data_IF_041339353122
#
_entry.id   IF_041339353122
#
_cell.length_a   1.000
_cell.length_b   1.000
_cell.length_c   1.000
_cell.angle_alpha   90.00
_cell.angle_beta   90.00
_cell.angle_gamma   90.00
#
_symmetry.space_group_name_H-M   'P 1'
#
loop_
_entity.id
_entity.type
_entity.pdbx_description
1 polymer ?
#
# COMPACT_ATOMS: atom_id res chain seq x y z
N UNK A 1 2.27 10.85 17.94
CA UNK A 1 1.15 10.30 17.19
C UNK A 1 0.12 11.50 16.65
N UNK A 2 -0.56 11.83 17.77
CA UNK A 2 -1.51 12.91 17.53
C UNK A 2 -1.56 13.58 16.90
N UNK A 3 0.06 14.43 16.30
CA UNK A 3 0.31 15.67 15.10
C UNK A 3 0.32 15.30 13.83
N UNK A 4 -0.02 14.05 13.28
CA UNK A 4 -0.21 14.13 11.88
C UNK A 4 -1.49 13.47 11.72
N UNK A 5 -1.86 12.63 12.42
CA UNK A 5 -3.58 12.13 12.34
C UNK A 5 -4.41 13.42 12.78
N UNK A 6 -4.12 14.34 13.50
CA UNK A 6 -4.88 15.80 13.42
C UNK A 6 -4.44 16.48 12.53
N UNK A 7 -3.48 16.73 12.38
CA UNK A 7 -2.90 18.28 10.55
C UNK A 7 -3.68 17.22 9.46
N UNK A 8 -3.87 16.28 9.43
CA UNK A 8 -4.52 15.15 8.05
C UNK A 8 -5.91 15.51 8.62
N UNK A 9 -6.91 15.28 9.81
CA UNK A 9 -7.92 15.46 9.83
C UNK A 9 -8.47 16.85 9.47
N UNK A 10 -7.61 17.65 10.07
CA UNK A 10 -7.84 19.57 10.06
C UNK A 10 -7.83 20.02 8.32
N UNK A 11 -6.77 19.44 7.85
CA UNK A 11 -6.55 19.55 6.15
C UNK A 11 -7.44 18.77 4.75
N UNK A 12 -8.58 17.90 6.01
CA UNK A 12 -8.88 17.34 4.90
C UNK A 12 -9.99 17.77 5.25
N UNK A 13 -11.37 17.99 3.86
CA UNK A 13 -12.25 18.67 3.87
C UNK A 13 -13.34 17.31 4.61
N UNK A 14 -14.70 18.16 5.24
CA UNK A 14 -15.02 16.87 5.89
C UNK A 14 -16.23 16.17 5.61
N UNK A 15 -16.42 16.60 3.63
CA UNK A 15 -17.05 16.24 3.01
C UNK A 15 -16.43 14.54 2.56
N UNK A 16 -14.87 14.58 2.88
CA UNK A 16 -14.34 13.33 2.98
C UNK A 16 -14.52 11.82 3.53
N UNK A 17 -15.76 12.50 4.95
CA UNK A 17 -16.18 11.56 5.90
C UNK A 17 -15.12 10.20 6.24
N UNK A 18 -14.04 10.92 6.65
CA UNK A 18 -13.07 9.94 6.77
C UNK A 18 -13.60 9.00 8.24
N UNK A 19 -12.89 7.72 7.48
CA UNK A 19 -13.39 6.61 8.59
C UNK A 19 -12.52 5.77 9.76
N UNK A 20 -10.90 5.94 8.79
CA UNK A 20 -10.43 5.76 9.68
C UNK A 20 -8.97 6.06 9.30
N UNK A 21 -7.71 6.19 10.05
CA UNK A 21 -6.23 6.70 9.50
C UNK A 21 -5.44 6.33 10.58
N UNK A 22 -4.89 5.40 9.67
CA UNK A 22 -3.95 4.23 9.65
C UNK A 22 -2.95 4.21 9.14
N UNK A 23 -1.73 3.42 9.75
CA UNK A 23 -0.33 3.31 8.85
C UNK A 23 0.16 2.24 8.07
N UNK A 24 0.84 1.90 7.24
CA UNK A 24 0.81 1.03 6.39
C UNK A 24 2.31 0.61 6.48
N UNK A 25 3.20 0.55 7.38
CA UNK A 25 4.37 0.60 7.46
C UNK A 25 4.60 1.79 7.37
N UNK A 26 5.95 2.57 6.17
CA UNK A 26 5.71 3.53 6.02
C UNK A 26 4.83 5.03 5.28
N UNK A 27 3.55 4.13 4.82
CA UNK A 27 2.56 4.84 4.01
C UNK A 27 1.52 5.03 5.45
N UNK A 28 0.72 6.55 5.08
CA UNK A 28 0.02 6.86 5.70
C UNK A 28 -1.46 6.53 4.84
N UNK A 29 -2.27 5.67 5.59
CA UNK A 29 -3.68 5.48 4.50
C UNK A 29 -4.93 5.86 5.92
N UNK A 30 -5.55 6.77 4.61
CA UNK A 30 -6.71 7.34 5.00
C UNK A 30 -7.55 6.43 4.33
N UNK A 31 -8.92 5.88 4.95
CA UNK A 31 -10.04 5.13 4.64
C UNK A 31 -11.66 6.54 4.77
N UNK A 32 -12.11 6.30 3.97
CA UNK A 32 -13.14 7.14 3.25
C UNK A 32 -14.65 6.53 2.88
N UNK A 33 -15.72 7.15 3.09
CA UNK A 33 -16.42 6.66 2.65
C UNK A 33 -17.36 7.38 1.88
N UNK A 34 -16.95 8.67 1.44
CA UNK A 34 -17.38 9.55 0.54
C UNK A 34 -16.92 9.01 -1.18
N UNK A 35 -17.68 8.46 -1.79
CA UNK A 35 -17.28 8.02 -3.30
C UNK A 35 -16.39 9.14 -4.38
N UNK A 36 -17.28 10.06 -3.74
CA UNK A 36 -16.62 11.20 -5.02
C UNK A 36 -15.31 11.89 -4.43
N UNK A 37 -14.86 12.07 -3.33
CA UNK A 37 -13.60 12.55 -2.88
C UNK A 37 -12.88 11.16 -2.86
N UNK A 38 -12.86 10.05 -2.81
CA UNK A 38 -12.21 8.84 -2.95
C UNK A 38 -11.95 8.76 -4.79
N UNK A 39 -12.83 9.28 -5.31
CA UNK A 39 -12.45 9.14 -7.51
C UNK A 39 -11.76 10.60 -7.30
N UNK A 40 -12.08 11.79 -6.69
CA UNK A 40 -11.38 12.70 -7.29
C UNK A 40 -10.64 13.34 -5.99
N UNK A 41 -9.46 12.73 -5.38
CA UNK A 41 -8.68 13.45 -4.17
C UNK A 41 -6.93 13.53 -4.43
N UNK A 42 -6.71 13.76 -5.79
CA UNK A 42 -5.64 14.01 -6.40
C UNK A 42 -4.75 15.13 -5.90
N UNK A 43 -5.43 16.56 -6.28
CA UNK A 43 -4.93 17.84 -5.87
C UNK A 43 -4.88 18.31 -4.01
N UNK A 44 -5.82 17.43 -3.53
CA UNK A 44 -5.61 18.16 -2.49
C UNK A 44 -4.65 16.57 -1.54
N UNK A 45 -4.81 15.63 -2.04
CA UNK A 45 -3.10 14.82 -1.25
C UNK A 45 -2.17 14.53 -2.12
N UNK A 46 -2.04 15.52 -3.27
CA UNK A 46 -0.54 15.99 -3.58
C UNK A 46 -0.51 17.28 -2.84
N UNK A 47 -0.76 18.21 -2.56
CA UNK A 47 -0.83 19.44 -1.00
C UNK A 47 0.00 19.16 -0.27
N UNK A 48 -1.04 17.71 0.34
CA UNK A 48 -0.71 16.93 1.76
C UNK A 48 0.90 16.41 1.48
N UNK A 49 1.10 15.76 0.59
CA UNK A 49 2.46 15.14 0.15
C UNK A 49 3.21 15.75 0.44
N UNK A 50 3.26 16.94 -0.35
CA UNK A 50 4.12 18.18 -0.45
C UNK A 50 4.35 18.77 0.91
N UNK A 51 3.36 18.79 1.29
CA UNK A 51 3.53 19.60 2.93
C UNK A 51 4.19 18.75 3.97
N UNK A 52 3.46 17.55 4.20
CA UNK A 52 3.94 16.88 4.93
C UNK A 52 5.39 16.02 4.56
N UNK A 53 5.55 15.84 3.57
CA UNK A 53 7.02 15.06 3.14
C UNK A 53 6.82 13.56 3.42
N UNK A 54 5.43 12.91 3.63
CA UNK A 54 5.39 11.83 3.44
C UNK A 54 4.18 10.82 2.75
N UNK A 55 4.14 9.63 2.21
CA UNK A 55 3.66 9.28 2.00
C UNK A 55 1.99 8.55 2.27
N UNK A 56 0.82 9.41 1.50
CA UNK A 56 -0.08 9.21 1.86
C UNK A 56 -1.18 8.95 0.69
N UNK A 57 -1.66 7.78 0.81
CA UNK A 57 -2.66 6.84 0.53
C UNK A 57 -4.20 6.75 0.69
N UNK A 58 -4.98 7.62 -0.54
CA UNK A 58 -6.82 7.42 0.23
C UNK A 58 -7.20 6.22 -0.20
N UNK A 59 -8.24 5.32 0.22
CA UNK A 59 -8.73 4.21 0.15
C UNK A 59 -10.29 3.88 0.86
N UNK A 60 -11.04 3.28 0.03
CA UNK A 60 -12.17 3.50 -0.05
C UNK A 60 -12.34 2.55 1.67
N UNK A 61 -13.80 2.95 2.34
CA UNK A 61 -13.94 2.05 3.20
C UNK A 61 -14.57 0.87 3.06
N UNK A 62 -13.92 -0.69 3.12
CA UNK A 62 -14.73 -1.84 3.03
C UNK A 62 -16.49 -1.60 3.18
N UNK A 63 -17.12 -0.85 3.97
CA UNK A 63 -17.99 -0.80 3.54
C UNK A 63 -18.99 0.05 2.17
N UNK A 64 -18.41 0.45 1.54
CA UNK A 64 -18.78 0.90 0.16
C UNK A 64 -17.90 0.60 -0.95
N UNK A 65 -17.10 -0.40 -0.67
CA UNK A 65 -16.52 -0.77 -1.98
C UNK A 65 -17.60 -2.16 -2.26
N UNK A 66 -17.70 -2.38 -4.02
CA UNK A 66 -18.51 -3.36 -4.11
C UNK A 66 -18.21 -4.90 -3.44
N UNK A 67 -19.33 -5.62 -3.91
CA UNK A 67 -18.78 -7.01 -3.48
C UNK A 67 -17.78 -7.71 -4.62
N UNK A 68 -16.96 -8.74 -4.31
CA UNK A 68 -16.02 -9.39 -4.73
C UNK A 68 -16.07 -9.42 -6.23
N UNK A 69 -17.21 -10.70 -6.44
CA UNK A 69 -17.88 -10.74 -7.50
C UNK A 69 -18.04 -10.10 -8.11
N UNK A 70 -19.38 -9.04 -8.01
CA UNK A 70 -19.63 -8.01 -8.90
C UNK A 70 -18.21 -7.30 -9.64
N UNK A 71 -17.46 -7.10 -8.86
CA UNK A 71 -15.71 -6.22 -9.32
C UNK A 71 -15.16 -7.17 -9.87
N UNK A 72 -15.04 -8.22 -9.71
CA UNK A 72 -14.98 -9.38 -11.24
C UNK A 72 -15.58 -9.07 -12.51
N UNK A 73 -16.72 -8.84 -12.61
CA UNK A 73 -17.60 -9.18 -13.61
C UNK A 73 -17.54 -7.84 -14.28
N UNK A 74 -17.35 -6.38 -13.31
CA UNK A 74 -17.19 -5.30 -14.02
C UNK A 74 -15.83 -5.26 -14.37
N UNK A 75 -14.68 -5.19 -13.69
CA UNK A 75 -13.17 -5.79 -14.69
C UNK A 75 -13.24 -6.43 -15.32
N UNK A 76 -13.72 -7.48 -15.84
CA UNK A 76 -13.77 -7.97 -17.33
C UNK A 76 -14.43 -7.50 -18.26
N UNK A 77 -15.55 -6.50 -18.26
CA UNK A 77 -16.04 -5.66 -18.64
C UNK A 77 -15.34 -4.37 -19.43
N UNK A 78 -14.96 -3.87 -18.82
CA UNK A 78 -14.08 -2.74 -18.89
C UNK A 78 -12.54 -2.72 -19.13
N UNK A 79 -11.81 -3.97 -18.85
CA UNK A 79 -10.37 -4.64 -19.54
C UNK A 79 -10.75 -5.04 -20.64
N UNK A 80 -10.13 -4.73 -21.82
CA UNK A 80 -9.91 -5.37 -23.13
C UNK A 80 -9.91 -6.79 -22.85
N UNK A 81 -10.12 -8.26 -23.45
CA UNK A 81 -9.49 -9.68 -23.27
C UNK A 81 -8.16 -9.55 -24.09
N UNK A 82 -7.62 -8.74 -25.09
CA UNK A 82 -6.72 -8.37 -25.48
C UNK A 82 -5.43 -8.18 -23.86
N UNK A 83 -5.62 -7.57 -23.05
CA UNK A 83 -5.04 -7.57 -21.95
C UNK A 83 -4.10 -8.62 -21.17
N UNK A 84 -5.35 -10.06 -21.35
CA UNK A 84 -5.25 -11.65 -20.73
C UNK A 84 -4.98 -11.01 -19.15
N UNK A 85 -6.09 -10.87 -18.56
CA UNK A 85 -6.24 -11.41 -17.35
C UNK A 85 -5.92 -12.76 -17.00
N UNK A 86 -4.73 -12.41 -15.89
CA UNK A 86 -4.59 -14.15 -15.20
C UNK A 86 -5.37 -14.45 -13.95
N UNK A 87 -5.48 -13.14 -13.05
CA UNK A 87 -5.97 -13.41 -11.98
C UNK A 87 -6.47 -11.97 -11.45
N UNK A 88 -7.43 -11.89 -11.03
CA UNK A 88 -7.85 -11.06 -10.01
C UNK A 88 -7.48 -11.03 -8.42
N UNK A 89 -7.17 -10.88 -7.35
CA UNK A 89 -6.76 -11.32 -6.05
C UNK A 89 -7.44 -9.79 -4.83
N UNK A 90 -8.06 -10.20 -4.05
CA UNK A 90 -8.97 -9.06 -3.19
C UNK A 90 -8.03 -9.18 -1.93
N UNK A 91 -7.73 -8.01 -1.04
CA UNK A 91 -7.43 -7.96 -0.02
C UNK A 91 -8.35 -6.81 0.41
N UNK A 92 -9.30 -7.28 1.26
CA UNK A 92 -10.68 -6.30 2.04
C UNK A 92 -10.61 -5.71 2.91
N UNK A 93 -9.66 -6.13 3.93
CA UNK A 93 -9.11 -5.85 4.75
C UNK A 93 -8.24 -4.06 5.01
N UNK A 94 -7.83 -4.09 3.23
CA UNK A 94 -7.03 -3.06 2.73
C UNK A 94 -7.53 -1.80 1.92
N UNK A 95 -9.11 -2.48 1.30
CA UNK A 95 -9.49 -1.87 0.84
C UNK A 95 -9.18 -1.96 -0.98
N UNK A 96 -7.91 -2.75 -1.61
CA UNK A 96 -7.49 -3.28 -2.47
C UNK A 96 -7.83 -4.19 -3.48
N UNK A 97 -7.56 -3.95 -4.56
CA UNK A 97 -7.73 -5.52 -5.60
C UNK A 97 -6.49 -5.08 -6.26
N UNK A 98 -6.01 -6.52 -6.63
CA UNK A 98 -4.78 -6.54 -7.26
C UNK A 98 -5.09 -7.30 -8.75
N UNK A 99 -4.83 -6.92 -9.71
CA UNK A 99 -5.19 -7.36 -11.27
C UNK A 99 -3.81 -7.70 -11.89
N UNK A 100 -3.71 -8.93 -11.80
CA UNK A 100 -2.38 -10.03 -12.56
C UNK A 100 -2.59 -9.78 -14.20
N UNK A 101 -2.19 -9.34 -15.26
CA UNK A 101 -2.28 -9.13 -17.10
C UNK A 101 -1.17 -9.53 -17.36
N UNK A 102 -1.09 -10.11 -18.41
CA UNK A 102 -0.15 -10.59 -19.79
C UNK A 102 0.49 -9.34 -20.05
N UNK A 103 -0.68 -7.97 -20.44
CA UNK A 103 -0.20 -6.80 -20.68
C UNK A 103 -0.97 -5.78 -19.92
N UNK A 104 0.16 -5.70 -18.86
CA UNK A 104 -0.64 -4.43 -17.65
C UNK A 104 -1.45 -3.04 -18.18
N UNK A 105 -0.49 -2.75 -19.65
CA UNK A 105 -0.29 -1.43 -19.80
C UNK A 105 -1.60 -1.04 -20.41
N UNK A 106 -2.75 -2.39 -20.99
CA UNK A 106 -4.14 -2.38 -21.30
C UNK A 106 -5.23 -2.36 -20.12
N UNK A 107 -4.89 -2.86 -19.05
CA UNK A 107 -5.66 -2.61 -17.66
C UNK A 107 -5.27 -1.23 -16.95
N UNK A 108 -4.00 -0.59 -17.15
CA UNK A 108 -4.07 1.08 -16.91
C UNK A 108 -4.74 1.63 -18.04
N UNK A 109 -4.50 1.58 -19.27
CA UNK A 109 -5.42 2.14 -20.13
C UNK A 109 -4.06 3.61 -20.54
N UNK A 110 -4.75 4.35 -21.64
CA UNK A 110 -3.66 5.85 -21.91
C UNK A 110 -4.30 6.92 -20.75
N UNK A 111 -3.28 6.93 -20.15
CA UNK A 111 -3.18 8.09 -19.15
C UNK A 111 -3.80 7.69 -17.71
N UNK A 112 -3.93 6.39 -17.48
CA UNK A 112 -4.45 5.86 -16.51
C UNK A 112 -5.85 5.63 -16.62
N UNK A 113 -6.79 6.22 -17.66
CA UNK A 113 -8.08 5.92 -17.91
C UNK A 113 -8.95 4.26 -17.57
N UNK A 114 -8.34 3.88 -17.86
CA UNK A 114 -8.77 2.14 -17.62
C UNK A 114 -9.12 1.87 -16.23
N UNK A 115 -7.76 2.03 -15.58
CA UNK A 115 -7.62 1.92 -14.12
C UNK A 115 -8.48 3.16 -13.29
N UNK A 116 -8.63 4.24 -13.85
CA UNK A 116 -9.50 5.21 -12.99
C UNK A 116 -10.95 4.37 -13.32
N UNK A 117 -11.56 4.53 -14.30
CA UNK A 117 -12.74 3.30 -14.46
C UNK A 117 -13.03 1.95 -13.81
N UNK A 118 -11.86 1.43 -13.46
CA UNK A 118 -11.87 0.20 -12.42
C UNK A 118 -12.65 1.24 -11.18
N UNK A 119 -11.59 1.43 -10.81
CA UNK A 119 -11.44 2.45 -9.12
C UNK A 119 -12.84 3.16 -9.04
N UNK A 120 -13.18 3.98 -10.18
CA UNK A 120 -14.84 4.62 -10.05
C UNK A 120 -16.05 3.64 -9.92
N UNK A 121 -16.23 3.04 -10.73
CA UNK A 121 -17.20 1.48 -10.80
C UNK A 121 -17.32 0.62 -9.47
N UNK A 122 -15.84 0.13 -9.57
CA UNK A 122 -15.69 -0.87 -8.25
C UNK A 122 -15.36 -0.46 -6.55
N UNK A 123 -15.38 1.05 -6.77
CA UNK A 123 -14.87 1.69 -5.26
C UNK A 123 -13.88 0.93 -4.89
N UNK A 124 -13.35 0.09 -5.14
CA UNK A 124 -11.55 -0.61 -4.85
C UNK A 124 -10.71 0.28 -5.05
N UNK A 125 -9.20 -0.03 -4.50
CA UNK A 125 -8.34 0.79 -4.76
C UNK A 125 -7.60 -0.44 -5.38
N UNK A 126 -6.88 -0.25 -7.55
CA UNK A 126 -6.53 -1.40 -8.11
C UNK A 126 -5.33 -0.90 -8.00
N UNK A 127 -4.77 -1.86 -8.24
CA UNK A 127 -3.03 -1.91 -8.17
C UNK A 127 -2.56 -3.20 -9.30
N UNK A 128 -2.10 -2.72 -10.29
CA UNK A 128 -2.05 -3.91 -11.56
C UNK A 128 -0.65 -4.29 -11.38
N UNK A 129 -0.66 -5.79 -11.80
CA UNK A 129 0.79 -6.29 -11.84
C UNK A 129 1.26 -6.88 -13.16
N UNK A 130 2.28 -7.69 -13.76
CA UNK A 130 2.39 -8.70 -14.56
C UNK A 130 1.89 -10.19 -14.11
N UNK A 131 1.51 -10.56 -15.15
CA UNK A 131 1.14 -12.11 -14.73
C UNK A 131 2.45 -12.62 -14.92
N UNK A 132 3.05 -14.12 -13.87
CA UNK A 132 3.80 -14.32 -14.62
C UNK A 132 3.93 -15.24 -15.54
N UNK A 133 5.03 -15.69 -16.22
CA UNK A 133 4.93 -16.48 -17.20
C UNK A 133 4.91 -17.92 -16.83
N UNK A 134 5.42 -17.93 -15.78
CA UNK A 134 5.18 -19.62 -15.32
C UNK A 134 4.96 -19.65 -14.04
N UNK A 135 3.33 -20.23 -13.58
CA UNK A 135 3.05 -20.44 -11.83
C UNK A 135 3.77 -20.70 -11.01
N UNK A 136 3.81 -19.96 -9.72
CA UNK A 136 5.37 -20.83 -8.64
C UNK A 136 3.94 -20.87 -7.61
N UNK A 137 4.05 -22.44 -7.14
CA UNK A 137 3.22 -22.62 -6.28
C UNK A 137 3.57 -21.91 -4.44
N UNK A 138 5.01 -21.80 -5.08
CA UNK A 138 5.31 -20.78 -3.57
C UNK A 138 4.84 -19.26 -3.16
N UNK A 139 5.00 -18.87 -4.57
CA UNK A 139 4.10 -17.80 -4.48
C UNK A 139 2.32 -17.78 -4.39
N UNK A 140 1.89 -18.67 -4.74
CA UNK A 140 0.33 -19.07 -4.10
C UNK A 140 0.41 -18.76 -3.20
N UNK A 141 1.00 -20.05 -2.35
CA UNK A 141 0.63 -19.97 -0.69
C UNK A 141 0.97 -18.95 -0.21
N UNK A 142 1.94 -18.39 -0.42
CA UNK A 142 2.58 -17.00 0.53
C UNK A 142 1.39 -16.13 0.46
N UNK A 143 0.67 -16.35 -0.81
CA UNK A 143 -0.33 -14.57 -1.39
C UNK A 143 -1.44 -15.53 -0.47
N UNK A 144 -1.77 -16.55 -0.49
CA UNK A 144 -2.94 -17.40 0.64
C UNK A 144 -2.66 -16.89 2.15
N UNK A 145 -1.89 -17.56 2.59
CA UNK A 145 -0.91 -17.03 3.78
C UNK A 145 -1.66 -15.46 4.04
N UNK A 146 -0.92 -14.66 3.48
CA UNK A 146 -0.76 -12.97 3.73
C UNK A 146 -2.62 -12.82 3.27
N UNK A 147 -3.17 -13.67 3.11
CA UNK A 147 -4.56 -13.17 3.05
C UNK A 147 -5.32 -13.76 3.97
N UNK A 148 -5.06 -14.90 4.44
CA UNK A 148 -5.90 -15.33 5.86
C UNK A 148 -5.32 -14.47 6.94
N UNK A 149 -4.12 -14.12 6.93
CA UNK A 149 -3.69 -13.53 8.24
C UNK A 149 -3.66 -11.65 7.88
N UNK A 150 -5.01 -11.54 7.21
CA UNK A 150 -4.93 -9.81 7.14
C UNK A 150 -5.76 -9.35 7.69
N UNK A 151 -6.03 -9.67 9.16
CA UNK A 151 -6.00 -8.88 10.53
C UNK A 151 -4.86 -9.02 10.85
N UNK A 152 -4.14 -9.72 11.20
CA UNK A 152 -2.90 -9.43 11.82
C UNK A 152 -2.32 -8.55 11.80
N UNK A 153 -1.55 -9.28 9.78
CA UNK A 153 -1.07 -8.05 9.40
C UNK A 153 -1.45 -6.60 9.24
N UNK A 154 -2.52 -6.04 9.39
CA UNK A 154 -3.25 -4.79 9.29
C UNK A 154 -2.80 -3.91 10.59
N UNK A 155 -2.82 -4.75 11.91
CA UNK A 155 -2.52 -4.59 13.27
C UNK A 155 -1.32 -4.48 13.33
N UNK A 156 -0.34 -5.42 12.93
CA UNK A 156 1.47 -5.40 12.63
C UNK A 156 1.81 -3.76 12.20
N UNK A 157 1.68 -3.92 10.44
CA UNK A 157 1.57 -2.74 9.66
C UNK A 157 1.35 -1.00 10.97
N UNK A 158 0.34 -1.29 11.08
CA UNK A 158 -0.37 0.11 11.70
C UNK A 158 0.72 0.53 12.64
N UNK A 159 1.18 -0.62 13.68
CA UNK A 159 2.01 -0.63 14.94
C UNK A 159 3.63 -0.50 14.55
N UNK A 160 3.87 -0.47 13.31
CA UNK A 160 5.61 -0.62 13.05
C UNK A 160 5.00 0.71 12.25
N UNK A 161 4.22 1.23 11.71
CA UNK A 161 4.23 3.08 11.08
C UNK A 161 4.26 4.02 12.80
N UNK A 162 3.40 3.42 12.95
CA UNK A 162 3.94 4.20 14.54
C UNK A 162 4.61 4.63 14.84
N UNK A 163 5.65 3.70 14.99
CA UNK A 163 6.84 3.76 15.02
C UNK A 163 7.81 4.47 14.57
N UNK A 164 7.34 4.21 13.32
CA UNK A 164 8.67 4.92 12.09
C UNK A 164 8.31 6.47 11.83
N UNK A 165 6.46 6.56 12.01
CA UNK A 165 6.36 8.51 12.18
C UNK A 165 6.13 8.65 13.59
N UNK A 166 6.75 7.90 14.87
CA UNK A 166 6.70 8.62 16.21
C UNK A 166 8.13 9.40 16.22
N UNK A 167 9.16 9.15 15.57
CA UNK A 167 10.65 9.67 15.18
C UNK A 167 10.83 11.06 15.00
N UNK A 168 10.86 12.26 16.10
CA UNK A 168 11.17 13.79 15.89
C UNK A 168 12.59 13.16 14.80
N UNK A 169 12.36 14.71 13.49
CA UNK A 169 13.35 14.16 13.20
C UNK A 169 14.64 15.58 13.44
N UNK A 170 15.67 14.58 14.37
CA UNK A 170 16.65 15.07 15.24
C UNK A 170 18.28 15.07 14.62
N UNK A 171 18.95 15.62 14.42
CA UNK A 171 20.12 16.10 13.65
C UNK A 171 20.81 14.44 14.29
N UNK A 172 21.38 13.98 13.01
CA UNK A 172 21.96 12.65 13.30
C UNK A 172 23.70 12.55 13.76
N UNK A 173 23.66 12.43 15.04
CA UNK A 173 25.31 12.89 15.95
C UNK A 173 26.25 11.50 15.59
N UNK A 174 25.68 10.61 15.35
CA UNK A 174 26.21 9.41 15.16
C UNK A 174 26.29 8.35 14.20
N UNK A 175 26.45 7.63 13.43
CA UNK A 175 26.69 6.40 12.99
C UNK A 175 27.38 5.49 12.67
N UNK A 176 27.11 4.36 13.19
CA UNK A 176 28.19 2.76 13.43
C UNK A 176 27.86 1.93 12.24
N UNK A 177 28.75 1.24 12.37
CA UNK A 177 28.52 0.31 11.68
C UNK A 177 28.92 -1.15 12.13
N UNK A 178 28.34 -1.84 12.23
CA UNK A 178 28.91 -3.31 12.97
C UNK A 178 29.06 -4.71 12.23
N UNK A 179 30.17 -5.24 12.05
CA UNK A 179 30.18 -6.06 10.93
C UNK A 179 29.98 -7.42 11.80
N UNK A 180 28.78 -8.34 11.97
CA UNK A 180 28.30 -9.50 12.72
C UNK A 180 28.68 -10.64 11.79
N UNK A 181 29.12 -10.40 10.56
CA UNK A 181 29.65 -10.82 9.37
C UNK A 181 29.92 -10.32 8.24
N UNK A 182 30.41 -11.35 7.19
CA UNK A 182 31.28 -10.84 6.03
C UNK A 182 32.36 -9.80 6.52
N UNK A 183 32.57 -10.40 7.46
CA UNK A 183 34.00 -9.58 7.97
C UNK A 183 35.54 -10.64 7.64
N UNK A 184 36.02 -10.69 6.10
CA UNK A 184 36.91 -11.02 5.58
C UNK A 184 36.56 -12.65 5.27
N UNK A 185 35.33 -12.92 5.44
CA UNK A 185 35.07 -14.01 5.04
C UNK A 185 33.83 -13.93 3.97
N UNK A 186 33.25 -15.28 3.53
CA UNK A 186 32.02 -15.38 2.98
C UNK A 186 31.31 -16.57 3.72
N UNK A 187 30.08 -16.16 3.62
CA UNK A 187 28.97 -16.51 4.21
C UNK A 187 28.37 -16.05 5.27
N UNK A 188 27.64 -16.17 6.20
CA UNK A 188 26.96 -15.21 7.11
C UNK A 188 26.63 -14.15 6.77
N UNK A 189 26.29 -13.32 6.04
CA UNK A 189 26.70 -11.85 5.98
C UNK A 189 25.60 -11.14 6.92
N UNK A 190 25.91 -10.23 7.69
CA UNK A 190 25.13 -9.77 8.44
C UNK A 190 25.38 -8.02 9.54
N UNK A 191 25.22 -6.94 8.90
CA UNK A 191 25.83 -5.49 9.15
C UNK A 191 24.53 -5.16 10.30
N UNK A 192 25.40 -4.69 11.30
CA UNK A 192 23.99 -3.73 11.96
C UNK A 192 24.73 -2.24 11.70
N UNK A 193 23.44 -1.66 11.29
CA UNK A 193 23.72 0.27 11.49
C UNK A 193 23.11 0.91 12.50
N UNK A 194 23.76 1.51 12.88
CA UNK A 194 22.97 2.02 14.33
C UNK A 194 23.38 3.49 14.24
N UNK A 195 22.19 4.55 14.91
CA UNK A 195 21.95 5.60 15.06
C UNK A 195 21.65 5.90 16.49
N UNK A 196 21.51 6.93 17.43
CA UNK A 196 20.83 7.24 18.40
C UNK A 196 19.47 6.85 18.73
N UNK A 197 18.87 6.60 17.45
CA UNK A 197 17.32 6.11 17.80
C UNK A 197 16.89 5.37 17.02
N UNK A 198 17.82 4.67 15.91
CA UNK A 198 17.37 3.21 14.89
C UNK A 198 18.93 2.37 15.11
N UNK A 199 18.60 1.21 15.01
CA UNK A 199 19.11 -0.25 14.46
C UNK A 199 17.96 -0.76 13.83
N UNK A 200 19.38 -0.94 12.19
CA UNK A 200 18.98 -1.44 11.11
C UNK A 200 19.85 -2.86 10.78
N UNK A 201 19.40 -3.95 10.77
CA UNK A 201 20.17 -5.05 10.71
C UNK A 201 20.09 -5.26 8.50
N UNK A 202 21.21 -5.03 8.18
CA UNK A 202 21.11 -5.67 6.55
C UNK A 202 22.23 -6.77 6.28
N UNK A 203 21.03 -7.36 6.07
CA UNK A 203 21.56 -9.11 5.72
C UNK A 203 21.35 -9.87 7.41
N UNK A 204 21.26 -11.36 6.80
CA UNK A 204 21.19 -12.37 8.30
C UNK A 204 20.97 -13.60 7.73
N UNK A 205 22.04 -13.68 7.00
CA UNK A 205 21.97 -14.88 6.33
C UNK A 205 23.31 -15.97 6.76
#
# INVERSE_FOLDING_TARGET
MMKIKEVLLESLPKEAEITDICFEGSEIVVYVKNEEFFKNNGEIIKALVSKLKKRISVRPDPAISTDMEEAKEIIKKIVPEDAGIADITFEPAFGRLTIEAKKPGLVIGKGGATLKKIKDQTLWFPVVRRAPTIPSEVVQIIRKVLFEESEFRKKFLNKLGERIHAAERKEIEWIRVGFLGSGREVGRSSILVQTPRSNVMLDCG
#
